data_IF_277153594600
#
_entry.id   IF_277153594600
#
_cell.length_a   1.000
_cell.length_b   1.000
_cell.length_c   1.000
_cell.angle_alpha   90.00
_cell.angle_beta   90.00
_cell.angle_gamma   90.00
#
_symmetry.space_group_name_H-M   'P 1'
#
loop_
_entity.id
_entity.type
_entity.pdbx_description
1 polymer ?
#
# COMPACT_ATOMS: atom_id res chain seq x y z
N UNK A 1 -41.85 36.31 3.99
CA UNK A 1 -40.32 36.37 4.55
C UNK A 1 -40.63 34.88 5.23
N UNK A 2 -40.99 34.02 5.49
CA UNK A 2 -40.46 32.84 5.72
C UNK A 2 -40.74 31.53 4.74
N UNK A 3 -41.21 32.39 3.64
CA UNK A 3 -40.85 31.13 2.23
C UNK A 3 -39.43 31.32 2.31
N UNK A 4 -39.05 32.17 2.07
CA UNK A 4 -37.48 32.72 1.03
C UNK A 4 -36.49 31.94 2.46
N UNK A 5 -36.49 31.49 3.68
CA UNK A 5 -35.87 31.19 4.09
C UNK A 5 -36.00 29.46 4.10
N UNK A 6 -37.15 28.95 4.16
CA UNK A 6 -37.09 27.27 3.53
C UNK A 6 -36.05 27.27 2.34
N UNK A 7 -36.29 28.07 1.24
CA UNK A 7 -35.53 28.03 0.20
C UNK A 7 -33.81 28.04 0.77
N UNK A 8 -33.43 28.90 1.10
CA UNK A 8 -32.18 28.60 2.06
C UNK A 8 -31.69 27.62 2.66
N UNK A 9 -32.42 27.27 3.35
CA UNK A 9 -31.94 26.16 4.30
C UNK A 9 -31.93 24.89 3.35
N UNK A 10 -32.80 24.60 2.16
CA UNK A 10 -33.17 23.44 1.82
C UNK A 10 -31.48 23.54 0.37
N UNK A 11 -31.33 24.78 0.01
CA UNK A 11 -29.69 25.41 -0.98
C UNK A 11 -28.47 24.66 0.13
N UNK A 12 -28.73 25.21 1.58
CA UNK A 12 -27.56 24.67 2.68
C UNK A 12 -27.34 23.39 2.39
N UNK A 13 -28.40 22.52 2.43
CA UNK A 13 -28.47 20.74 2.52
C UNK A 13 -27.96 20.60 1.78
N UNK A 14 -28.35 21.69 0.29
CA UNK A 14 -27.62 20.43 -0.84
C UNK A 14 -26.12 20.92 -1.16
N UNK A 15 -25.47 21.67 -0.73
CA UNK A 15 -24.20 22.02 -1.12
C UNK A 15 -23.61 21.09 -0.26
N UNK A 16 -23.81 21.09 1.14
CA UNK A 16 -23.48 19.96 2.28
C UNK A 16 -23.27 18.47 1.63
N UNK A 17 -24.02 18.03 0.54
CA UNK A 17 -23.96 16.29 0.12
C UNK A 17 -22.92 16.29 -1.20
N UNK A 18 -22.53 17.09 -1.40
CA UNK A 18 -21.71 17.00 -2.83
C UNK A 18 -20.31 17.04 -2.50
N UNK A 19 -19.79 17.23 -1.25
CA UNK A 19 -18.26 16.89 -0.84
C UNK A 19 -17.89 15.49 -0.32
N UNK A 20 -18.81 15.13 -0.44
CA UNK A 20 -18.27 13.15 0.58
C UNK A 20 -18.26 12.11 -0.07
N UNK A 21 -18.01 12.13 -2.20
CA UNK A 21 -17.60 10.96 -2.48
C UNK A 21 -16.12 11.17 -2.83
N UNK A 22 -15.29 11.19 -2.19
CA UNK A 22 -13.79 11.29 -2.50
C UNK A 22 -13.29 9.51 -2.35
N UNK A 23 -13.43 8.64 -3.30
CA UNK A 23 -13.67 7.85 -3.75
C UNK A 23 -12.15 7.95 -4.44
N UNK A 24 -10.98 7.63 -3.45
CA UNK A 24 -9.25 8.36 -3.31
C UNK A 24 -8.91 7.53 -5.17
N UNK A 25 -8.77 8.54 -5.94
CA UNK A 25 -8.98 8.44 -7.12
C UNK A 25 -7.47 7.66 -7.72
N UNK A 26 -8.12 6.39 -8.06
CA UNK A 26 -6.84 5.02 -8.23
C UNK A 26 -5.72 5.97 -9.56
N UNK A 27 -4.56 5.92 -9.05
CA UNK A 27 -3.87 6.62 -9.98
C UNK A 27 -3.91 5.80 -11.34
N UNK A 28 -3.34 6.67 -12.35
CA UNK A 28 -3.28 6.09 -13.92
C UNK A 28 -2.09 4.14 -13.96
N UNK A 29 -2.43 3.69 -14.50
CA UNK A 29 -1.65 2.60 -14.69
C UNK A 29 -0.02 2.56 -14.88
N UNK A 30 0.34 3.62 -15.20
CA UNK A 30 1.91 4.02 -15.28
C UNK A 30 2.16 4.47 -14.19
N UNK A 31 1.59 6.07 -13.56
CA UNK A 31 1.97 6.06 -12.12
C UNK A 31 1.86 5.32 -11.16
N UNK A 32 0.95 4.34 -11.03
CA UNK A 32 0.44 3.15 -10.09
C UNK A 32 2.00 2.72 -10.24
N UNK A 33 2.20 2.21 -11.23
CA UNK A 33 3.79 1.39 -11.33
C UNK A 33 4.70 1.47 -11.26
N UNK A 34 5.17 3.39 -11.11
CA UNK A 34 6.55 3.98 -11.17
C UNK A 34 6.44 4.01 -9.33
N UNK A 35 4.92 4.12 -8.61
CA UNK A 35 4.69 4.31 -7.35
C UNK A 35 5.25 2.54 -6.79
N UNK A 36 4.96 1.96 -7.20
CA UNK A 36 5.15 1.07 -7.04
C UNK A 36 6.40 0.12 -7.15
N UNK A 37 7.09 0.78 -8.21
CA UNK A 37 8.78 0.75 -8.55
C UNK A 37 9.30 1.62 -6.96
N UNK A 38 9.07 2.45 -6.77
CA UNK A 38 9.85 3.11 -5.92
C UNK A 38 9.34 2.55 -4.33
N UNK A 39 8.22 2.29 -3.96
CA UNK A 39 8.12 1.10 -2.97
C UNK A 39 9.12 -0.21 -3.00
N UNK A 40 9.22 -0.25 -4.02
CA UNK A 40 10.18 -1.92 -3.85
C UNK A 40 11.35 -1.87 -3.76
N UNK A 41 12.01 -0.32 -4.25
CA UNK A 41 13.10 -0.45 -3.73
C UNK A 41 13.48 -0.03 -2.28
N UNK A 42 12.38 0.69 -1.61
CA UNK A 42 12.43 0.38 -0.28
C UNK A 42 12.29 -1.00 0.57
N UNK A 43 11.61 -1.77 -0.26
CA UNK A 43 12.05 -3.20 0.28
C UNK A 43 12.86 -3.34 0.22
N UNK A 44 13.85 -3.67 -1.33
CA UNK A 44 14.99 -4.24 -1.64
C UNK A 44 16.03 -3.41 -0.64
N UNK A 45 16.42 -1.92 -0.28
CA UNK A 45 16.90 -1.94 0.78
C UNK A 45 16.86 -2.25 2.43
N UNK A 46 15.92 -2.81 2.48
CA UNK A 46 15.12 -3.22 3.92
C UNK A 46 15.43 -4.72 3.97
N UNK A 47 15.46 -5.06 3.04
CA UNK A 47 16.75 -6.87 2.55
C UNK A 47 17.94 -7.18 2.07
N UNK A 48 18.51 -6.07 2.03
CA UNK A 48 20.06 -5.93 1.13
C UNK A 48 20.62 -6.88 2.02
N UNK A 49 20.63 -6.96 3.07
CA UNK A 49 21.66 -7.26 4.49
C UNK A 49 21.26 -8.78 4.57
N UNK A 50 20.05 -9.31 3.94
CA UNK A 50 19.68 -10.80 3.68
C UNK A 50 20.52 -11.74 2.86
N UNK A 51 21.25 -10.89 1.82
CA UNK A 51 21.63 -11.63 1.13
C UNK A 51 22.70 -13.25 1.58
N UNK A 52 23.47 -13.00 2.50
CA UNK A 52 24.35 -13.88 3.78
C UNK A 52 23.59 -15.38 3.93
N UNK A 53 22.31 -14.83 4.16
CA UNK A 53 21.49 -15.61 4.97
C UNK A 53 20.56 -17.16 3.87
N UNK A 54 20.07 -16.26 2.40
CA UNK A 54 20.21 -17.41 1.23
C UNK A 54 21.04 -18.25 1.01
N UNK A 55 22.47 -18.41 1.13
CA UNK A 55 23.22 -18.98 1.26
C UNK A 55 23.23 -20.61 2.17
N UNK A 56 22.27 -20.51 3.07
CA UNK A 56 22.19 -20.90 3.90
C UNK A 56 20.97 -21.32 3.99
N UNK A 57 19.57 -21.24 3.19
CA UNK A 57 18.29 -21.17 3.22
C UNK A 57 17.83 -21.99 4.11
N UNK A 58 18.05 -23.67 4.04
CA UNK A 58 17.44 -24.24 4.92
C UNK A 58 17.47 -24.29 6.89
N UNK A 59 18.69 -23.62 6.73
CA UNK A 59 18.77 -23.30 8.35
C UNK A 59 18.37 -21.78 8.58
N UNK A 60 18.51 -20.95 7.59
CA UNK A 60 18.00 -19.59 8.13
C UNK A 60 16.40 -19.22 7.29
N UNK A 61 16.09 -20.00 7.45
CA UNK A 61 14.28 -19.80 6.59
C UNK A 61 13.35 -19.42 7.36
N UNK A 62 13.59 -19.53 8.76
CA UNK A 62 12.61 -18.64 9.30
C UNK A 62 13.56 -17.30 9.77
N UNK A 63 14.48 -16.88 9.93
CA UNK A 63 14.85 -15.75 10.12
C UNK A 63 15.01 -14.85 8.78
N UNK A 64 14.43 -15.51 7.56
CA UNK A 64 14.72 -14.94 6.34
C UNK A 64 13.34 -14.54 5.79
N UNK A 65 12.41 -15.44 6.44
CA UNK A 65 10.97 -15.11 6.22
C UNK A 65 9.95 -14.30 7.48
N UNK A 66 10.90 -14.14 8.61
CA UNK A 66 10.77 -13.08 9.72
C UNK A 66 11.05 -12.12 9.01
N UNK A 67 12.13 -11.58 8.38
CA UNK A 67 12.88 -10.22 8.23
C UNK A 67 11.99 -9.93 6.70
N UNK A 68 11.68 -10.98 5.96
CA UNK A 68 10.42 -10.63 4.78
C UNK A 68 9.60 -9.63 5.35
N UNK A 69 8.63 -10.66 5.96
CA UNK A 69 7.80 -10.49 6.83
C UNK A 69 7.14 -9.16 7.01
N UNK A 70 8.48 -8.60 8.05
CA UNK A 70 8.73 -7.03 8.84
C UNK A 70 8.69 -6.62 7.46
N UNK A 71 10.01 -6.55 6.70
CA UNK A 71 9.99 -5.27 5.43
C UNK A 71 8.44 -5.46 4.48
N UNK A 72 7.66 -6.40 4.40
CA UNK A 72 6.92 -6.32 3.47
C UNK A 72 5.49 -5.78 4.45
N UNK A 73 5.30 -6.22 5.71
CA UNK A 73 3.96 -5.84 6.42
C UNK A 73 3.63 -5.34 7.40
N UNK A 74 5.25 -4.73 7.78
CA UNK A 74 4.91 -3.85 9.32
C UNK A 74 4.31 -2.91 9.44
N UNK A 75 3.39 -2.84 10.16
CA UNK A 75 2.22 -1.48 10.21
C UNK A 75 1.23 -1.43 9.03
N UNK A 76 0.89 -2.71 8.17
CA UNK A 76 0.09 -2.66 7.09
C UNK A 76 -2.00 -2.25 7.62
N UNK A 77 -1.42 -2.41 9.18
CA UNK A 77 -3.25 -2.41 9.78
C UNK A 77 -2.58 -0.97 10.64
N UNK A 78 -1.52 -0.54 10.80
CA UNK A 78 -1.50 0.82 11.64
C UNK A 78 -1.62 2.19 10.53
N UNK A 79 -2.93 2.76 10.44
CA UNK A 79 -2.71 3.95 9.51
C UNK A 79 -1.49 5.49 9.95
N UNK A 80 -1.31 4.73 11.39
CA UNK A 80 -0.23 6.15 11.76
C UNK A 80 0.68 5.71 11.40
N UNK A 81 1.09 4.33 10.72
CA UNK A 81 2.37 4.24 10.42
C UNK A 81 3.34 4.36 9.71
N UNK A 82 4.50 5.10 9.36
CA UNK A 82 5.15 6.19 8.51
C UNK A 82 5.76 4.98 7.48
N UNK A 83 5.18 6.42 6.04
CA UNK A 83 5.03 5.52 5.16
C UNK A 83 6.76 4.53 4.62
N UNK A 84 7.77 4.70 5.10
CA UNK A 84 9.53 4.04 5.49
C UNK A 84 8.95 2.35 6.16
N UNK A 85 8.33 2.43 7.10
CA UNK A 85 8.07 1.37 7.88
C UNK A 85 8.42 -0.02 6.59
N UNK A 86 7.44 -0.20 6.27
CA UNK A 86 7.38 -1.38 5.51
C UNK A 86 6.89 -1.18 3.58
N UNK A 87 6.93 -1.92 3.05
CA UNK A 87 6.46 -2.10 1.65
C UNK A 87 4.73 -1.56 1.51
N UNK A 88 4.18 -2.54 2.68
CA UNK A 88 2.74 -2.40 2.81
C UNK A 88 1.96 -0.62 2.89
N UNK A 89 3.23 -0.17 3.88
CA UNK A 89 2.74 1.09 4.26
C UNK A 89 3.32 2.68 3.70
N UNK A 90 4.57 1.69 2.74
CA UNK A 90 4.66 2.60 1.17
C UNK A 90 3.34 3.15 0.20
N UNK A 91 3.24 1.50 -0.11
CA UNK A 91 2.04 1.35 -1.32
C UNK A 91 0.71 2.23 -0.44
N UNK A 92 0.57 1.87 0.63
CA UNK A 92 -0.68 2.34 1.50
C UNK A 92 -0.56 3.66 0.80
N UNK A 93 0.29 4.78 1.19
CA UNK A 93 0.31 6.24 1.60
C UNK A 93 0.65 6.74 -0.07
N UNK A 94 1.44 6.03 -0.43
CA UNK A 94 2.11 6.53 -1.69
C UNK A 94 0.86 6.44 -2.86
N UNK A 95 0.64 4.99 -3.20
CA UNK A 95 0.03 4.64 -4.07
C UNK A 95 -1.65 4.29 -3.89
N UNK A 96 -1.93 5.03 -3.23
CA UNK A 96 -3.24 4.84 -2.73
C UNK A 96 -3.73 3.13 -2.82
N UNK A 97 -3.06 1.99 -2.51
CA UNK A 97 -3.20 0.75 -2.55
C UNK A 97 -2.86 0.05 -1.43
N UNK A 98 -3.94 -0.97 -0.19
CA UNK A 98 -3.95 -1.79 0.73
C UNK A 98 -3.10 -3.25 -0.12
N UNK A 99 -2.16 -3.28 0.91
CA UNK A 99 -1.59 -4.74 1.07
C UNK A 99 -3.06 -5.22 1.75
N UNK A 100 -2.93 -6.56 1.65
CA UNK A 100 -3.54 -7.66 1.97
C UNK A 100 -3.11 -9.04 2.45
N UNK A 101 -2.62 -9.08 3.28
CA UNK A 101 -1.41 -10.26 4.12
C UNK A 101 -0.35 -10.88 2.71
N UNK A 102 0.46 -11.07 3.29
CA UNK A 102 0.98 -12.52 2.91
C UNK A 102 1.40 -13.82 3.44
N UNK A 103 0.00 -14.23 2.42
CA UNK A 103 -0.31 -15.80 1.96
C UNK A 103 -0.10 -16.28 1.13
N UNK A 104 -0.01 -17.54 0.77
CA UNK A 104 0.48 -18.16 -0.37
C UNK A 104 -0.40 -18.59 -1.23
N UNK A 105 -1.91 -18.03 -0.72
CA UNK A 105 -3.45 -18.36 -1.57
C UNK A 105 -4.15 -17.13 -2.26
N UNK A 106 -3.35 -15.87 -1.83
CA UNK A 106 -4.07 -14.77 -2.80
C UNK A 106 -3.55 -14.12 -4.05
N UNK A 107 -4.03 -14.57 -5.28
CA UNK A 107 -4.17 -14.66 -6.19
C UNK A 107 -4.42 -13.99 -6.59
N UNK A 108 -4.50 -12.98 -6.05
CA UNK A 108 -4.81 -11.06 -6.31
C UNK A 108 -4.09 -10.41 -6.05
N UNK A 109 -3.26 -10.23 -4.48
CA UNK A 109 -2.32 -9.90 -4.16
C UNK A 109 -1.02 -9.89 -4.57
N UNK A 110 -0.93 -11.76 -5.02
CA UNK A 110 0.48 -11.81 -5.87
C UNK A 110 0.10 -11.36 -7.56
N UNK A 111 -0.19 -10.49 -7.69
CA UNK A 111 -0.26 -10.33 -9.18
C UNK A 111 0.90 -8.83 -9.41
N UNK A 112 0.57 -8.14 -8.19
CA UNK A 112 1.57 -6.81 -8.71
C UNK A 112 2.26 -7.25 -7.63
N UNK A 113 3.13 -8.30 -7.06
CA UNK A 113 4.51 -8.56 -6.63
C UNK A 113 5.08 -9.23 -7.76
N UNK A 114 3.90 -9.79 -8.42
CA UNK A 114 5.00 -11.11 -9.51
C UNK A 114 5.24 -10.47 -10.63
N UNK A 115 4.98 -9.06 -10.85
CA UNK A 115 5.69 -7.96 -11.87
C UNK A 115 7.11 -7.43 -11.81
N UNK A 116 7.70 -7.85 -10.39
CA UNK A 116 8.37 -6.76 -9.63
C UNK A 116 9.75 -7.10 -9.26
N UNK A 117 9.86 -8.89 -8.74
CA UNK A 117 10.48 -9.93 -8.53
C UNK A 117 11.65 -10.19 -10.06
N UNK A 118 11.19 -9.89 -10.83
CA UNK A 118 11.62 -10.26 -12.64
C UNK A 118 12.57 -8.55 -12.71
N UNK A 119 12.62 -7.93 -11.87
CA UNK A 119 14.22 -7.07 -12.11
C UNK A 119 15.31 -7.85 -10.88
N UNK A 120 15.37 -8.68 -10.39
CA UNK A 120 16.56 -9.43 -9.93
C UNK A 120 17.23 -10.78 -10.80
N UNK A 121 16.89 -9.90 -12.17
CA UNK A 121 17.73 -10.71 -12.96
C UNK A 121 17.89 -9.51 -14.07
#
# INVERSE_FOLDING_TARGET
>A
MKQLLIFFWIALYYITTITANGHAERLPKREFDACVKKCGNQFEDCTREMHHLWLNFAKNRGTIMKKLSSCCLDGEHDHDAPSTLSFATCVRENCRAEMWGWSENSVRSARVFESKYRIVN
#
